data_IF_075792802704
#
_entry.id   IF_075792802704
#
_cell.length_a   1.000
_cell.length_b   1.000
_cell.length_c   1.000
_cell.angle_alpha   90.00
_cell.angle_beta   90.00
_cell.angle_gamma   90.00
#
_symmetry.space_group_name_H-M   'P 1'
#
loop_
_entity.id
_entity.type
_entity.pdbx_description
1 polymer ?
#
# COMPACT_ATOMS: atom_id res chain seq x y z
N UNK A 1 -4.41 38.92 -14.29
CA UNK A 1 -3.93 37.77 -14.67
C UNK A 1 -3.25 36.65 -14.03
N UNK A 2 -3.95 35.35 -13.78
CA UNK A 2 -4.50 34.61 -15.12
C UNK A 2 -3.54 33.24 -14.85
N UNK A 3 -4.31 32.25 -13.80
CA UNK A 3 -4.25 30.76 -14.42
C UNK A 3 -4.77 30.10 -12.48
N UNK A 4 -5.83 29.94 -12.94
CA UNK A 4 -6.52 28.78 -12.28
C UNK A 4 -6.11 27.38 -13.09
N UNK A 5 -5.40 26.80 -11.97
CA UNK A 5 -5.06 25.34 -12.96
C UNK A 5 -6.17 23.95 -11.58
N UNK A 6 -7.05 24.39 -11.32
CA UNK A 6 -7.61 23.89 -10.98
C UNK A 6 -8.60 22.80 -11.91
N UNK A 7 -8.36 22.65 -12.88
CA UNK A 7 -9.37 22.02 -13.87
C UNK A 7 -8.40 21.03 -14.76
N UNK A 8 -7.51 20.02 -14.24
CA UNK A 8 -7.12 19.03 -14.67
C UNK A 8 -6.83 17.95 -14.13
N UNK A 9 -7.50 17.12 -14.47
CA UNK A 9 -7.54 15.93 -13.64
C UNK A 9 -6.20 15.26 -13.56
N UNK A 10 -5.76 15.19 -12.68
CA UNK A 10 -4.36 14.61 -12.39
C UNK A 10 -4.43 12.87 -12.70
N UNK A 11 -5.61 12.30 -13.41
CA UNK A 11 -6.20 10.84 -13.55
C UNK A 11 -5.02 10.78 -14.61
N UNK A 12 -3.74 10.56 -14.23
CA UNK A 12 -3.00 9.20 -14.81
C UNK A 12 -1.13 9.49 -14.63
N UNK A 13 -1.24 8.75 -13.41
CA UNK A 13 0.17 8.69 -12.67
C UNK A 13 1.22 8.74 -13.99
N UNK A 14 1.12 9.66 -14.70
CA UNK A 14 3.03 9.62 -15.61
C UNK A 14 4.43 9.91 -14.84
N UNK A 15 4.09 9.86 -13.47
CA UNK A 15 5.04 9.74 -13.00
C UNK A 15 4.91 8.38 -11.50
N UNK A 16 4.45 7.58 -12.36
CA UNK A 16 4.74 5.74 -11.73
C UNK A 16 5.54 5.84 -11.27
N UNK A 17 6.65 5.49 -10.32
CA UNK A 17 7.83 5.06 -9.67
C UNK A 17 8.36 3.66 -10.27
N UNK A 18 7.07 2.55 -10.28
CA UNK A 18 6.71 1.36 -10.68
C UNK A 18 6.71 1.50 -12.38
N UNK A 19 7.77 0.35 -12.71
CA UNK A 19 7.16 0.27 -13.91
C UNK A 19 6.25 -1.07 -14.52
N UNK A 20 5.53 -0.49 -15.63
CA UNK A 20 4.57 -1.23 -15.97
C UNK A 20 4.37 -2.77 -16.04
N UNK A 21 5.38 -3.49 -15.80
CA UNK A 21 5.69 -4.47 -15.73
C UNK A 21 5.68 -5.11 -14.39
N UNK A 22 5.88 -4.04 -13.65
CA UNK A 22 5.93 -4.31 -12.24
C UNK A 22 4.63 -4.15 -11.32
N UNK A 23 3.86 -3.78 -12.38
CA UNK A 23 2.38 -3.26 -11.63
C UNK A 23 1.69 -4.39 -11.40
N UNK A 24 1.86 -5.08 -10.17
CA UNK A 24 0.54 -6.12 -10.07
C UNK A 24 -0.42 -6.12 -9.86
N UNK A 25 -1.67 -6.87 -10.21
CA UNK A 25 -3.01 -7.08 -9.93
C UNK A 25 -2.84 -7.85 -8.84
N UNK A 26 -3.26 -6.74 -7.19
CA UNK A 26 -3.07 -7.70 -6.10
C UNK A 26 -3.82 -8.83 -6.14
N UNK A 27 -3.47 -9.66 -5.89
CA UNK A 27 -4.22 -10.94 -5.66
C UNK A 27 -4.30 -11.18 -4.19
N UNK A 28 -5.88 -11.44 -4.17
CA UNK A 28 -5.94 -11.29 -2.45
C UNK A 28 -6.43 -13.29 -2.53
N UNK A 29 -4.33 -13.49 -1.67
CA UNK A 29 -4.24 -15.16 -1.00
C UNK A 29 -4.78 -14.54 -0.08
N UNK A 30 -5.49 -16.15 0.55
CA UNK A 30 -5.86 -16.26 2.22
C UNK A 30 -4.65 -16.23 2.66
N UNK A 31 -3.94 -16.08 3.76
CA UNK A 31 -3.39 -16.00 4.88
C UNK A 31 -3.79 -17.59 5.89
N UNK A 32 -2.52 -18.17 5.74
CA UNK A 32 -2.43 -19.92 5.79
C UNK A 32 -1.42 -19.73 7.45
N UNK A 33 -1.83 -19.58 8.49
CA UNK A 33 -0.62 -19.71 9.59
C UNK A 33 -0.12 -21.25 9.69
N UNK A 34 -0.20 -22.22 8.95
CA UNK A 34 0.85 -23.40 9.05
C UNK A 34 1.89 -23.66 8.13
N UNK A 35 1.75 -22.11 6.84
CA UNK A 35 2.58 -22.01 6.10
C UNK A 35 3.53 -20.74 6.65
N UNK A 36 3.02 -19.82 7.28
CA UNK A 36 3.88 -18.41 7.70
C UNK A 36 5.37 -19.00 8.33
N UNK A 37 5.98 -18.28 7.81
CA UNK A 37 7.82 -18.26 8.60
C UNK A 37 7.72 -17.37 9.40
N UNK A 38 8.80 -17.47 9.96
CA UNK A 38 9.22 -16.82 10.81
C UNK A 38 8.97 -14.98 10.72
N UNK A 39 9.40 -14.59 9.67
CA UNK A 39 9.48 -13.06 8.90
C UNK A 39 8.10 -12.82 8.90
N UNK A 40 7.50 -13.63 8.73
CA UNK A 40 5.67 -13.49 8.37
C UNK A 40 5.02 -13.12 10.05
N UNK A 41 5.83 -14.07 10.92
CA UNK A 41 5.04 -13.80 12.26
C UNK A 41 5.36 -12.62 12.57
N UNK A 42 6.83 -11.81 12.25
CA UNK A 42 7.13 -11.10 13.14
C UNK A 42 6.53 -9.54 12.36
N UNK A 43 6.24 -9.96 10.82
CA UNK A 43 5.21 -8.90 9.87
C UNK A 43 3.63 -8.42 10.84
N UNK A 44 3.46 -9.64 11.30
CA UNK A 44 1.70 -9.48 11.72
C UNK A 44 1.88 -8.67 13.56
N UNK A 45 3.07 -8.94 13.77
CA UNK A 45 3.77 -8.78 15.39
C UNK A 45 3.73 -7.03 15.07
N UNK A 46 4.50 -6.60 14.34
CA UNK A 46 4.60 -5.18 14.00
C UNK A 46 3.49 -4.20 13.36
N UNK A 47 2.72 -5.07 12.92
CA UNK A 47 1.57 -4.69 12.31
C UNK A 47 0.19 -4.09 13.61
N UNK A 48 0.32 -5.37 13.90
CA UNK A 48 -0.76 -5.11 15.18
C UNK A 48 -0.24 -4.10 15.95
N UNK A 49 1.03 -3.87 16.51
CA UNK A 49 1.75 -2.78 17.27
C UNK A 49 1.59 -1.56 16.90
N UNK A 50 1.52 -1.16 15.14
CA UNK A 50 1.38 -0.37 14.56
C UNK A 50 -0.15 0.35 14.70
N UNK A 51 -0.93 -0.48 14.63
CA UNK A 51 -2.20 -0.52 14.48
C UNK A 51 -2.99 -0.39 16.22
N UNK A 52 -2.20 -0.42 16.82
CA UNK A 52 -2.47 -0.07 18.41
C UNK A 52 -2.18 1.07 18.68
N UNK A 53 -1.09 1.56 18.10
CA UNK A 53 -0.63 3.14 17.84
C UNK A 53 -1.56 4.21 17.57
N UNK A 54 -1.89 3.56 15.96
CA UNK A 54 -2.90 4.49 15.31
C UNK A 54 -4.16 4.76 15.70
N UNK A 55 -4.57 3.78 17.07
CA UNK A 55 -5.89 3.28 17.72
C UNK A 55 -5.92 4.46 18.75
N UNK A 56 -4.74 4.89 19.69
CA UNK A 56 -4.05 5.12 20.65
C UNK A 56 -3.78 7.33 20.15
N UNK A 57 -4.61 7.46 19.25
CA UNK A 57 -3.98 8.90 18.61
C UNK A 57 -5.59 9.50 18.20
#
# INVERSE_FOLDING_TARGET
MGRDEHNKSKGRNRLAQTPKSDIKDGRDIEFSEEFADHEDKEAQERSQAADKRAKKK
#
